data_IF_933834024086
#
_entry.id   IF_933834024086
#
_cell.length_a   1.000
_cell.length_b   1.000
_cell.length_c   1.000
_cell.angle_alpha   90.00
_cell.angle_beta   90.00
_cell.angle_gamma   90.00
#
_symmetry.space_group_name_H-M   'P 1'
#
loop_
_entity.id
_entity.type
_entity.pdbx_description
1 polymer ?
#
# COMPACT_ATOMS: atom_id res chain seq x y z
N UNK A 1 14.90 -18.68 -6.41
CA UNK A 1 14.75 -17.92 -7.31
C UNK A 1 14.62 -16.39 -7.09
N UNK A 2 15.02 -15.37 -8.20
CA UNK A 2 15.66 -14.32 -7.74
C UNK A 2 14.33 -12.86 -7.01
N UNK A 3 14.34 -11.74 -7.29
CA UNK A 3 13.07 -11.00 -6.81
C UNK A 3 12.04 -10.77 -7.55
N UNK A 4 12.83 -10.58 -9.05
CA UNK A 4 12.11 -10.49 -10.49
C UNK A 4 11.00 -11.56 -10.89
N UNK A 5 11.52 -12.75 -10.58
CA UNK A 5 10.72 -14.17 -10.75
C UNK A 5 9.56 -13.69 -10.18
N UNK A 6 10.34 -13.66 -8.29
CA UNK A 6 8.94 -13.85 -7.23
C UNK A 6 8.04 -12.78 -7.75
N UNK A 7 8.63 -11.83 -7.81
CA UNK A 7 7.62 -10.55 -8.29
C UNK A 7 6.26 -10.51 -9.33
N UNK A 8 6.78 -11.55 -10.68
CA UNK A 8 6.35 -11.74 -11.96
C UNK A 8 5.57 -13.19 -10.97
N UNK A 9 5.69 -13.69 -10.63
CA UNK A 9 4.98 -14.93 -9.99
C UNK A 9 3.60 -14.32 -9.44
N UNK A 10 3.84 -13.49 -8.58
CA UNK A 10 3.13 -13.01 -7.92
C UNK A 10 1.81 -12.28 -8.48
N UNK A 11 2.35 -11.32 -9.60
CA UNK A 11 1.14 -10.45 -10.43
C UNK A 11 0.59 -11.80 -11.29
N UNK A 12 1.15 -12.95 -11.60
CA UNK A 12 0.50 -13.95 -12.43
C UNK A 12 -0.71 -14.44 -11.75
N UNK A 13 -0.55 -14.47 -10.31
CA UNK A 13 -1.64 -14.84 -9.52
C UNK A 13 -2.81 -13.96 -9.51
N UNK A 14 -2.12 -12.32 -9.03
CA UNK A 14 -3.11 -11.36 -8.12
C UNK A 14 -3.81 -10.62 -10.01
N UNK A 15 -3.28 -10.78 -11.33
CA UNK A 15 -3.94 -10.39 -12.32
C UNK A 15 -4.97 -11.06 -12.85
N UNK A 16 -6.49 -10.13 -12.68
CA UNK A 16 -7.36 -10.82 -13.22
C UNK A 16 -8.68 -9.75 -12.27
N UNK A 17 -9.65 -9.52 -13.77
CA UNK A 17 -10.83 -9.25 -12.93
C UNK A 17 -10.80 -10.04 -11.43
N UNK A 18 -11.36 -8.94 -10.30
CA UNK A 18 -11.45 -8.97 -8.99
C UNK A 18 -11.84 -8.49 -8.43
N UNK A 19 -13.23 -7.75 -8.75
CA UNK A 19 -13.60 -6.71 -8.22
C UNK A 19 -14.62 -7.46 -7.22
N UNK A 20 -14.72 -6.51 -6.08
CA UNK A 20 -15.43 -7.56 -4.59
C UNK A 20 -17.19 -8.05 -5.03
N UNK A 21 -17.80 -7.51 -6.25
CA UNK A 21 -19.13 -7.38 -6.23
C UNK A 21 -19.52 -7.89 -7.47
N UNK A 22 -18.72 -7.73 -8.57
CA UNK A 22 -18.96 -8.17 -9.97
C UNK A 22 -18.47 -9.60 -10.20
N UNK A 23 -17.10 -9.58 -9.65
CA UNK A 23 -16.12 -10.65 -9.95
C UNK A 23 -15.38 -11.09 -8.95
N UNK A 24 -16.91 -12.13 -7.83
CA UNK A 24 -15.94 -12.37 -6.42
C UNK A 24 -15.62 -13.38 -6.35
N UNK A 25 -15.56 -14.37 -7.37
CA UNK A 25 -14.72 -15.51 -7.84
C UNK A 25 -13.34 -15.60 -7.91
N UNK A 26 -12.99 -14.16 -8.67
CA UNK A 26 -11.27 -13.32 -8.78
C UNK A 26 -11.17 -12.88 -7.09
N UNK A 27 -11.93 -11.90 -6.86
CA UNK A 27 -11.43 -11.15 -5.80
C UNK A 27 -11.46 -12.16 -4.55
N UNK A 28 -12.45 -13.44 -4.34
CA UNK A 28 -11.95 -14.55 -3.55
C UNK A 28 -10.59 -15.18 -4.03
N UNK A 29 -10.39 -15.58 -4.84
CA UNK A 29 -9.28 -16.18 -5.33
C UNK A 29 -7.59 -14.99 -4.52
N UNK A 30 -8.21 -14.04 -5.28
CA UNK A 30 -6.68 -12.96 -4.87
C UNK A 30 -6.46 -12.78 -3.24
N UNK A 31 -8.16 -12.94 -2.23
CA UNK A 31 -7.18 -12.74 -1.24
C UNK A 31 -7.33 -14.11 -0.66
N UNK A 32 -7.59 -15.33 -1.07
CA UNK A 32 -6.78 -16.73 -0.42
C UNK A 32 -5.09 -16.50 -0.71
N UNK A 33 -5.25 -16.13 -2.10
CA UNK A 33 -4.00 -16.27 -2.21
C UNK A 33 -2.84 -15.53 -1.31
N UNK A 34 -3.59 -14.17 -1.37
CA UNK A 34 -2.79 -12.78 -0.24
C UNK A 34 -2.45 -14.01 1.26
N UNK A 35 -3.26 -14.65 1.91
CA UNK A 35 -3.71 -14.73 2.52
C UNK A 35 -2.64 -16.20 3.17
N UNK A 36 -2.52 -17.28 1.68
CA UNK A 36 -1.44 -18.44 1.72
C UNK A 36 -0.16 -17.95 2.00
N UNK A 37 0.22 -16.97 1.06
CA UNK A 37 1.61 -16.36 0.86
C UNK A 37 1.82 -15.32 2.52
N UNK A 38 0.72 -14.64 3.04
CA UNK A 38 1.52 -14.03 4.16
C UNK A 38 1.16 -15.15 5.07
N UNK A 39 0.74 -16.25 5.51
CA UNK A 39 0.61 -17.33 6.13
C UNK A 39 2.27 -18.31 6.27
N UNK A 40 3.06 -17.86 5.20
CA UNK A 40 4.05 -18.78 5.09
C UNK A 40 5.24 -18.22 6.09
N UNK A 41 5.33 -16.38 6.91
CA UNK A 41 6.13 -15.74 7.75
C UNK A 41 5.41 -15.24 8.41
N UNK A 42 3.88 -15.71 9.37
CA UNK A 42 3.17 -15.80 10.54
C UNK A 42 2.07 -15.92 10.96
N UNK A 43 1.07 -15.97 11.41
CA UNK A 43 -0.44 -15.86 11.93
C UNK A 43 -0.86 -14.33 10.97
N UNK A 44 -1.68 -14.87 10.17
CA UNK A 44 -2.61 -14.28 9.40
C UNK A 44 -4.04 -13.80 10.02
N UNK A 45 -4.03 -12.44 10.93
CA UNK A 45 -5.19 -11.95 11.43
C UNK A 45 -6.38 -11.63 10.32
N UNK A 46 -7.74 -11.51 10.40
CA UNK A 46 -8.45 -10.99 9.43
C UNK A 46 -8.99 -9.78 10.42
N UNK A 47 -9.57 -8.57 9.93
CA UNK A 47 -10.28 -7.77 10.20
C UNK A 47 -11.54 -7.93 9.75
N UNK A 48 -12.25 -7.73 9.59
CA UNK A 48 -13.72 -7.96 9.31
C UNK A 48 -14.66 -6.82 9.63
N UNK A 49 -15.10 -6.29 8.39
CA UNK A 49 -15.99 -4.95 7.97
C UNK A 49 -17.57 -5.09 7.33
N UNK A 50 -18.59 -4.31 7.75
CA UNK A 50 -19.80 -4.61 7.12
C UNK A 50 -20.12 -3.52 6.39
N UNK A 51 -20.23 -3.52 4.75
CA UNK A 51 -20.67 -2.88 3.90
C UNK A 51 -21.89 -3.05 2.87
N UNK A 52 -22.96 -2.32 2.99
CA UNK A 52 -24.60 -2.97 2.63
C UNK A 52 -25.11 -4.51 2.55
N UNK A 53 -24.63 -4.87 4.19
CA UNK A 53 -24.90 -5.67 4.85
C UNK A 53 -23.95 -7.45 4.11
N UNK A 54 -22.94 -7.11 3.61
CA UNK A 54 -22.26 -7.89 3.63
C UNK A 54 -20.44 -7.82 4.17
N UNK A 55 -19.98 -8.74 4.40
CA UNK A 55 -18.55 -8.86 5.35
C UNK A 55 -17.41 -8.50 4.37
N UNK A 56 -16.74 -8.07 4.35
CA UNK A 56 -15.71 -8.00 3.68
C UNK A 56 -14.37 -7.88 4.46
N UNK A 57 -12.93 -8.19 4.49
CA UNK A 57 -12.19 -8.61 5.38
C UNK A 57 -10.63 -7.98 4.70
N UNK A 58 -9.80 -7.05 5.88
CA UNK A 58 -8.62 -7.26 5.52
C UNK A 58 -7.46 -7.78 6.07
N UNK A 59 -6.81 -8.45 5.20
CA UNK A 59 -5.59 -9.26 5.90
C UNK A 59 -4.41 -8.92 6.54
N UNK A 60 -4.09 -9.61 7.49
CA UNK A 60 -2.93 -8.08 8.49
C UNK A 60 -1.54 -9.28 8.66
N UNK A 61 -0.46 -9.26 8.81
CA UNK A 61 0.26 -9.90 9.38
C UNK A 61 1.06 -8.66 10.07
N UNK A 62 1.09 -9.59 11.25
CA UNK A 62 2.39 -8.66 12.48
C UNK A 62 3.74 -9.26 12.63
N UNK A 63 4.54 -8.75 12.24
CA UNK A 63 6.49 -9.03 11.91
C UNK A 63 6.84 -8.42 13.73
N UNK A 64 7.66 -8.84 14.19
CA UNK A 64 8.35 -8.44 15.72
C UNK A 64 9.46 -7.98 14.94
N UNK A 65 9.73 -6.62 15.74
CA UNK A 65 11.09 -5.82 15.71
C UNK A 65 12.48 -6.73 16.19
N UNK A 66 13.38 -6.10 15.76
CA UNK A 66 14.55 -6.97 15.72
C UNK A 66 15.38 -7.47 17.32
N UNK A 67 14.39 -6.13 18.39
CA UNK A 67 14.77 -6.11 19.50
C UNK A 67 13.30 -6.12 20.11
N UNK A 68 12.90 -7.14 20.94
CA UNK A 68 11.10 -7.64 21.09
C UNK A 68 11.45 -7.04 22.71
N UNK A 69 12.57 -6.47 23.04
CA UNK A 69 12.67 -6.06 24.36
C UNK A 69 12.12 -4.29 24.76
N UNK A 70 11.95 -4.01 23.62
CA UNK A 70 11.07 -2.28 23.63
C UNK A 70 9.99 -2.65 22.64
N UNK A 71 8.97 -2.05 23.50
CA UNK A 71 7.76 -1.97 22.68
C UNK A 71 7.52 -0.63 22.07
N UNK A 72 7.32 -1.00 20.34
CA UNK A 72 7.72 0.45 20.10
C UNK A 72 6.25 0.47 18.84
N UNK A 73 5.21 1.07 18.70
CA UNK A 73 4.47 1.15 17.65
C UNK A 73 4.95 1.17 16.47
N UNK A 74 4.54 0.02 15.76
CA UNK A 74 4.46 -0.66 14.25
C UNK A 74 4.44 0.85 13.26
N UNK A 75 4.85 0.38 11.81
CA UNK A 75 5.09 0.77 10.91
C UNK A 75 4.01 -0.05 9.85
N UNK A 76 2.81 0.27 9.93
CA UNK A 76 1.57 0.21 8.81
C UNK A 76 2.60 -0.04 7.45
N UNK A 77 2.26 -1.29 6.90
CA UNK A 77 2.40 -1.35 5.24
C UNK A 77 1.16 -1.78 4.45
N UNK A 78 0.36 -0.91 3.39
CA UNK A 78 -0.95 -1.28 3.09
C UNK A 78 -0.40 -1.49 1.56
N UNK A 79 -1.25 -2.34 1.27
CA UNK A 79 -1.70 -2.28 -0.32
C UNK A 79 -3.52 -2.52 -0.24
N UNK A 80 -4.15 -2.50 -1.65
CA UNK A 80 -5.59 -2.90 -1.48
C UNK A 80 -5.38 -4.11 -2.62
N UNK A 81 -6.30 -5.24 -2.05
CA UNK A 81 -6.43 -5.97 -3.11
C UNK A 81 -7.48 -6.09 -4.36
N UNK A 82 -8.21 -5.29 -4.06
CA UNK A 82 -9.44 -5.35 -4.47
C UNK A 82 -9.21 -4.29 -6.42
N UNK A 83 -10.02 -4.15 -6.82
CA UNK A 83 -9.86 -3.79 -8.18
C UNK A 83 -11.49 -3.14 -9.14
N UNK A 84 -11.24 -2.51 -9.78
CA UNK A 84 -12.68 -1.86 -10.55
C UNK A 84 -13.03 -2.55 -11.70
N UNK A 85 -14.30 -2.87 -11.99
CA UNK A 85 -14.73 -3.92 -12.89
C UNK A 85 -14.42 -3.52 -14.08
N UNK A 86 -14.28 -4.87 -14.80
CA UNK A 86 -13.82 -5.00 -16.44
C UNK A 86 -11.93 -4.86 -16.11
N UNK A 87 -11.50 -4.50 -15.59
CA UNK A 87 -9.91 -4.29 -15.14
C UNK A 87 -9.31 -5.65 -14.97
N UNK A 88 -8.23 -5.89 -14.98
CA UNK A 88 -7.23 -6.90 -14.81
C UNK A 88 -6.39 -6.21 -13.34
N UNK A 89 -6.61 -5.07 -12.66
CA UNK A 89 -5.85 -4.22 -11.82
C UNK A 89 -4.89 -4.47 -11.66
N UNK A 90 -3.88 -4.62 -12.82
CA UNK A 90 -2.41 -5.01 -12.84
C UNK A 90 -1.30 -3.92 -12.26
N UNK A 91 -1.16 -2.62 -12.57
CA UNK A 91 -0.87 -1.56 -11.84
C UNK A 91 -1.37 -1.23 -10.52
N UNK A 92 -2.90 -0.91 -10.66
CA UNK A 92 -3.59 -0.61 -9.82
C UNK A 92 -4.42 -1.80 -8.85
N UNK A 93 -4.13 -2.58 -7.96
CA UNK A 93 -2.74 -2.30 -6.99
C UNK A 93 -2.52 -3.80 -7.11
N UNK A 94 -2.21 -4.62 -7.77
CA UNK A 94 -1.46 -5.91 -7.69
C UNK A 94 -0.20 -5.49 -7.78
N UNK A 95 0.50 -4.49 -8.20
CA UNK A 95 1.80 -4.09 -7.72
C UNK A 95 2.21 -3.95 -6.88
N UNK A 96 1.37 -3.60 -6.15
CA UNK A 96 1.59 -2.89 -4.48
C UNK A 96 1.37 -4.33 -3.80
N UNK A 97 0.12 -5.03 -3.80
CA UNK A 97 0.48 -5.96 -2.91
C UNK A 97 1.32 -7.35 -3.80
N UNK A 98 2.01 -7.38 -4.21
CA UNK A 98 3.05 -8.37 -4.66
C UNK A 98 4.35 -7.45 -4.34
N UNK A 99 4.28 -6.33 -3.82
CA UNK A 99 5.39 -6.22 -2.66
C UNK A 99 4.80 -5.81 -1.78
N UNK A 100 3.96 -5.90 -1.13
CA UNK A 100 3.51 -5.88 0.22
C UNK A 100 4.01 -7.47 0.52
N UNK A 101 3.64 -8.82 -0.29
CA UNK A 101 3.90 -9.93 -0.38
C UNK A 101 5.64 -10.30 0.04
N UNK A 102 6.40 -9.31 -0.96
CA UNK A 102 7.50 -9.28 -0.83
C UNK A 102 8.21 -8.88 0.36
N UNK A 103 7.93 -8.09 0.97
CA UNK A 103 8.37 -7.33 2.17
C UNK A 103 7.63 -8.56 3.11
N UNK A 104 6.58 -8.85 3.73
CA UNK A 104 6.31 -10.15 4.25
C UNK A 104 7.70 -11.03 4.43
N UNK A 105 7.84 -11.40 3.07
CA UNK A 105 9.45 -12.63 3.33
C UNK A 105 10.13 -11.87 3.43
N UNK A 106 10.78 -10.46 3.63
CA UNK A 106 12.24 -9.92 3.78
C UNK A 106 12.04 -9.04 5.46
N UNK A 107 10.84 -8.94 5.98
CA UNK A 107 10.70 -8.62 7.48
C UNK A 107 10.40 -9.68 8.12
N UNK A 108 10.53 -10.78 7.51
CA UNK A 108 10.16 -11.85 8.63
C UNK A 108 11.66 -12.74 8.82
N UNK A 109 11.93 -12.69 7.93
CA UNK A 109 13.59 -13.12 7.91
C UNK A 109 14.62 -12.08 8.23
N UNK A 110 14.58 -10.76 8.14
CA UNK A 110 15.56 -9.68 8.13
C UNK A 110 14.39 -8.53 9.51
N UNK A 111 14.38 -8.95 10.25
CA UNK A 111 13.34 -7.87 11.37
C UNK A 111 14.10 -6.60 11.17
N UNK A 112 13.78 -5.73 11.40
CA UNK A 112 13.85 -4.33 11.81
C UNK A 112 13.66 -3.29 13.13
N UNK A 113 14.27 -1.65 13.01
CA UNK A 113 14.30 -1.52 14.80
C UNK A 113 12.50 -1.06 14.90
N UNK A 114 11.75 -1.50 14.50
CA UNK A 114 10.34 -1.19 14.35
C UNK A 114 8.91 -2.44 13.87
N UNK A 115 8.60 -3.02 14.82
CA UNK A 115 7.53 -4.31 14.32
C UNK A 115 6.81 -3.81 13.37
N UNK A 116 6.68 -4.59 12.22
CA UNK A 116 5.95 -4.04 11.19
C UNK A 116 4.63 -4.83 10.65
N UNK A 117 3.43 -4.53 10.41
CA UNK A 117 2.16 -4.26 10.66
C UNK A 117 1.83 -3.98 8.83
N UNK A 118 1.89 -5.72 8.11
CA UNK A 118 1.52 -5.87 6.69
C UNK A 118 0.03 -5.48 6.73
N UNK A 119 -0.57 -4.71 6.15
CA UNK A 119 -2.23 -5.17 6.07
C UNK A 119 -2.57 -5.22 3.69
N UNK A 120 -3.66 -6.50 3.70
CA UNK A 120 -4.05 -5.77 2.32
C UNK A 120 -5.50 -5.48 2.75
N UNK A 121 -5.76 -4.78 1.90
CA UNK A 121 -6.72 -3.89 2.14
C UNK A 121 -7.78 -3.93 1.26
N UNK A 122 -9.21 -4.17 1.67
CA UNK A 122 -10.14 -4.56 1.05
C UNK A 122 -10.99 -3.39 0.79
N UNK A 123 -12.19 -3.06 -0.69
CA UNK A 123 -12.62 -1.73 -0.79
C UNK A 123 -12.33 -0.18 -0.88
N UNK A 124 -11.28 -0.45 -1.50
CA UNK A 124 -10.32 0.67 -2.00
C UNK A 124 -11.46 1.45 -2.98
N UNK A 125 -11.53 0.62 -4.28
CA UNK A 125 -12.05 1.48 -5.26
C UNK A 125 -13.40 2.21 -4.89
N UNK A 126 -14.22 1.57 -3.61
CA UNK A 126 -15.35 1.84 -3.71
C UNK A 126 -15.58 3.02 -2.15
N UNK A 127 -14.55 3.63 -2.06
CA UNK A 127 -14.21 4.65 -1.54
C UNK A 127 -13.21 4.43 -0.07
N UNK A 128 -12.33 3.50 0.03
CA UNK A 128 -11.71 3.38 0.67
C UNK A 128 -12.23 2.49 2.54
N UNK A 129 -13.07 1.73 1.55
CA UNK A 129 -14.02 1.64 2.73
C UNK A 129 -13.06 0.60 4.07
N UNK A 130 -12.40 -0.45 3.69
CA UNK A 130 -11.41 -1.46 4.28
C UNK A 130 -10.36 -0.81 5.40
N UNK A 131 -9.30 0.39 4.60
CA UNK A 131 -8.29 1.35 5.14
C UNK A 131 -9.39 2.29 5.91
N UNK A 132 -10.61 2.47 5.82
CA UNK A 132 -11.38 3.58 6.55
C UNK A 132 -11.78 2.92 7.88
N UNK A 133 -12.20 2.00 8.11
CA UNK A 133 -12.70 0.50 8.96
C UNK A 133 -11.38 0.65 9.96
N UNK A 134 -10.78 -0.08 9.48
CA UNK A 134 -9.23 -0.13 9.69
C UNK A 134 -8.85 1.06 10.70
N UNK A 135 -8.77 2.57 9.95
CA UNK A 135 -8.18 3.46 10.59
C UNK A 135 -9.14 3.31 11.86
N UNK A 136 -10.38 3.57 11.79
CA UNK A 136 -11.71 3.92 12.83
C UNK A 136 -11.35 2.39 14.13
N UNK A 137 -11.22 1.81 13.77
CA UNK A 137 -10.92 0.36 14.81
C UNK A 137 -9.62 0.75 15.61
N UNK A 138 -8.36 1.46 14.54
CA UNK A 138 -7.29 1.37 15.77
C UNK A 138 -6.96 2.94 16.69
N UNK A 139 -8.08 3.99 16.19
CA UNK A 139 -7.94 5.13 17.00
C UNK A 139 -9.35 4.91 17.82
N UNK A 140 -10.20 3.87 17.90
CA UNK A 140 -10.45 3.44 19.17
C UNK A 140 -10.09 2.74 20.16
N UNK A 141 -9.37 1.91 19.69
CA UNK A 141 -8.45 1.11 20.39
C UNK A 141 -7.34 1.91 20.94
N UNK A 142 -7.20 3.04 20.65
CA UNK A 142 -6.07 3.68 20.94
C UNK A 142 -4.56 3.33 20.33
N UNK A 143 -4.59 2.34 19.26
CA UNK A 143 -3.49 1.67 18.74
C UNK A 143 -2.53 2.82 18.24
N UNK A 144 -1.20 3.23 18.44
CA UNK A 144 -0.68 4.31 17.21
C UNK A 144 0.25 3.63 16.46
N UNK A 145 0.81 4.44 15.54
CA UNK A 145 1.73 3.88 14.84
C UNK A 145 2.50 4.80 14.85
N UNK A 146 3.85 4.49 14.25
CA UNK A 146 4.96 5.09 13.80
C UNK A 146 5.10 5.61 12.64
N UNK A 147 4.52 5.18 11.75
CA UNK A 147 4.13 5.68 10.32
C UNK A 147 3.31 4.62 9.31
N UNK A 148 2.39 4.96 8.79
CA UNK A 148 1.98 4.27 7.61
C UNK A 148 2.23 4.71 6.57
N UNK A 149 2.73 3.42 5.59
CA UNK A 149 2.73 3.62 4.03
C UNK A 149 2.17 2.73 3.06
N UNK A 150 0.60 3.59 2.31
CA UNK A 150 0.31 3.34 1.33
C UNK A 150 1.42 2.68 -0.21
N UNK A 151 1.35 1.19 -0.40
CA UNK A 151 2.12 1.13 -1.71
C UNK A 151 0.76 1.22 -2.84
N UNK A 152 0.87 2.13 -3.76
CA UNK A 152 -0.14 2.30 -4.73
C UNK A 152 0.99 2.73 -5.88
N UNK A 153 0.52 1.06 -6.63
CA UNK A 153 1.03 1.94 -8.71
C UNK A 153 2.00 1.62 -9.08
N UNK A 154 2.87 0.41 -8.45
CA UNK A 154 4.31 0.55 -8.62
C UNK A 154 5.17 -0.34 -9.90
N UNK A 155 4.18 -0.48 -10.91
CA UNK A 155 4.45 -0.99 -11.87
C UNK A 155 4.35 0.35 -13.48
N UNK A 156 3.83 1.08 -13.07
CA UNK A 156 3.98 2.29 -14.26
C UNK A 156 5.29 2.44 -13.99
N UNK A 157 5.75 2.54 -16.10
CA UNK A 157 6.88 3.43 -16.48
C UNK A 157 6.90 3.80 -17.60
N UNK A 158 6.86 5.05 -17.73
CA UNK A 158 7.17 5.53 -19.26
C UNK A 158 7.89 7.00 -18.90
N UNK A 159 9.07 6.54 -19.83
CA UNK A 159 9.97 7.79 -19.92
C UNK A 159 9.79 8.36 -21.09
N UNK A 160 8.38 8.42 -21.81
CA UNK A 160 8.40 9.54 -23.06
C UNK A 160 8.08 10.77 -22.48
N UNK A 161 8.76 11.70 -22.71
CA UNK A 161 8.13 13.11 -22.73
C UNK A 161 6.87 13.66 -22.90
N UNK A 162 6.15 14.17 -21.84
CA UNK A 162 4.69 14.48 -21.83
C UNK A 162 3.37 12.78 -21.16
N UNK A 163 3.87 11.79 -20.88
CA UNK A 163 3.79 10.94 -20.45
C UNK A 163 3.21 11.04 -19.28
N UNK A 164 3.58 12.20 -18.22
CA UNK A 164 3.09 12.49 -16.70
C UNK A 164 2.66 13.75 -17.21
N UNK A 165 0.97 13.55 -15.95
CA UNK A 165 0.35 14.66 -16.13
C UNK A 165 0.06 14.64 -14.35
N UNK A 166 0.29 16.19 -14.04
CA UNK A 166 -0.40 16.56 -12.33
C UNK A 166 -2.01 18.08 -12.82
N UNK A 167 -2.18 18.17 -11.35
CA UNK A 167 -3.26 19.32 -11.24
C UNK A 167 -2.20 20.53 -11.75
N UNK A 168 -2.67 21.79 -11.59
CA UNK A 168 -2.16 23.04 -11.74
C UNK A 168 -2.08 23.69 -10.18
N UNK A 169 -0.61 23.97 -9.54
CA UNK A 169 0.41 24.08 -10.54
C UNK A 169 1.67 23.12 -10.36
N UNK A 170 1.53 22.53 -9.82
CA UNK A 170 2.45 20.63 -9.70
C UNK A 170 3.51 20.60 -11.21
N UNK A 171 3.02 20.45 -12.07
CA UNK A 171 3.66 20.62 -13.51
C UNK A 171 4.62 21.31 -13.55
N UNK A 172 4.74 22.39 -12.54
CA UNK A 172 5.87 23.42 -12.85
C UNK A 172 7.23 22.57 -12.13
N UNK A 173 7.29 21.88 -10.82
CA UNK A 173 7.85 21.20 -10.15
C UNK A 173 8.46 19.91 -10.23
N UNK A 174 7.64 19.11 -10.78
CA UNK A 174 7.80 17.60 -11.32
C UNK A 174 8.09 17.29 -12.62
N UNK A 175 9.12 15.96 -12.86
CA UNK A 175 8.73 15.67 -14.04
C UNK A 175 8.00 15.37 -15.15
N UNK A 176 7.71 15.19 -16.14
CA UNK A 176 6.82 15.08 -16.74
C UNK A 176 6.80 13.67 -17.69
N UNK A 177 7.55 12.90 -16.57
CA UNK A 177 7.93 11.44 -17.23
C UNK A 177 7.33 10.29 -16.47
N UNK A 178 6.66 9.38 -16.17
CA UNK A 178 6.39 8.77 -15.10
C UNK A 178 7.47 6.95 -15.14
N UNK A 179 8.55 7.77 -14.77
CA UNK A 179 9.89 7.17 -14.97
C UNK A 179 10.51 7.28 -13.16
N UNK A 180 9.71 7.55 -12.48
CA UNK A 180 10.05 7.48 -10.82
C UNK A 180 9.46 7.14 -9.48
N UNK A 181 9.61 6.68 -8.56
CA UNK A 181 8.99 6.63 -7.33
C UNK A 181 8.38 8.52 -6.79
N UNK A 182 7.01 8.35 -6.61
CA UNK A 182 6.63 9.16 -6.04
C UNK A 182 6.44 8.75 -4.50
N UNK A 183 6.85 10.12 -3.57
CA UNK A 183 6.25 9.96 -2.23
C UNK A 183 5.75 10.90 -1.49
N UNK A 184 4.03 10.48 -1.27
CA UNK A 184 3.24 11.91 -0.95
C UNK A 184 3.00 11.69 0.54
N UNK A 185 2.85 12.32 1.00
CA UNK A 185 3.16 12.40 3.03
C UNK A 185 2.70 13.83 3.82
N UNK A 186 1.76 13.66 4.68
CA UNK A 186 1.64 14.79 5.54
C UNK A 186 2.98 15.47 6.29
N UNK A 187 2.76 16.78 6.28
CA UNK A 187 4.06 17.52 6.66
C UNK A 187 4.52 16.65 8.19
N UNK A 188 4.16 16.02 9.28
CA UNK A 188 4.93 15.26 9.96
C UNK A 188 6.21 14.28 9.55
N UNK A 189 5.77 13.83 8.10
CA UNK A 189 6.35 12.83 8.07
C UNK A 189 7.57 13.57 6.65
N UNK A 190 7.91 14.48 6.61
CA UNK A 190 8.84 15.21 5.88
C UNK A 190 10.32 14.81 5.93
N UNK A 191 11.00 14.43 7.40
CA UNK A 191 12.24 13.51 7.63
C UNK A 191 12.16 12.28 7.06
N UNK A 192 10.62 11.37 7.01
CA UNK A 192 10.56 10.18 6.65
C UNK A 192 10.90 9.77 5.15
N UNK A 193 10.08 11.58 4.69
CA UNK A 193 9.89 11.56 2.95
C UNK A 193 11.70 11.33 2.46
N UNK A 194 12.36 12.78 2.63
CA UNK A 194 13.45 12.46 2.84
C UNK A 194 14.41 11.35 2.42
N UNK A 195 14.30 11.14 3.82
CA UNK A 195 15.34 9.79 4.20
C UNK A 195 15.00 8.66 2.83
N UNK A 196 13.45 8.62 2.85
CA UNK A 196 13.08 7.19 1.96
C UNK A 196 13.46 7.73 0.43
N UNK A 197 13.52 8.89 0.02
CA UNK A 197 14.20 9.12 -1.44
C UNK A 197 15.15 9.12 -1.18
N UNK A 198 16.11 9.63 -0.04
CA UNK A 198 17.53 9.56 -0.56
C UNK A 198 18.42 8.31 -0.80
N UNK A 199 17.47 7.07 -0.11
CA UNK A 199 17.54 5.80 -0.15
C UNK A 199 17.72 5.12 -1.58
N UNK A 200 16.06 5.58 -2.24
CA UNK A 200 15.65 5.33 -3.27
C UNK A 200 16.58 5.32 -4.68
N UNK A 201 16.84 6.39 -4.44
CA UNK A 201 18.31 7.37 -5.35
C UNK A 201 19.30 6.83 -4.81
N UNK A 202 19.88 6.38 -4.23
CA UNK A 202 20.86 5.57 -3.73
C UNK A 202 21.25 4.06 -4.88
N UNK A 203 19.90 3.24 -4.77
CA UNK A 203 19.73 2.30 -5.72
C UNK A 203 19.55 2.89 -7.33
N UNK A 204 19.69 3.55 -7.51
CA UNK A 204 19.45 4.36 -9.52
C UNK A 204 17.82 4.45 -9.29
N UNK A 205 17.44 4.22 -8.65
CA UNK A 205 15.89 4.52 -9.11
C UNK A 205 15.08 5.72 -8.77
N UNK A 206 14.75 6.86 -9.41
CA UNK A 206 14.57 8.19 -9.43
C UNK A 206 12.89 8.46 -8.71
N UNK A 207 13.30 9.10 -7.92
CA UNK A 207 12.21 9.52 -6.61
C UNK A 207 12.12 10.86 -6.22
N UNK A 208 10.56 11.14 -6.46
CA UNK A 208 10.39 12.57 -6.03
C UNK A 208 9.19 12.34 -4.93
N UNK A 209 9.25 13.87 -4.39
CA UNK A 209 8.77 13.92 -3.00
C UNK A 209 7.54 15.21 -2.83
N UNK A 210 6.56 14.75 -2.15
CA UNK A 210 5.30 16.03 -2.07
C UNK A 210 4.74 16.02 -0.54
N UNK A 211 5.02 16.86 0.03
CA UNK A 211 4.65 17.02 1.43
C UNK A 211 3.18 18.18 1.06
N UNK A 212 2.00 17.45 1.79
CA UNK A 212 0.86 17.81 2.03
C UNK A 212 0.70 17.96 2.77
N UNK A 213 -0.12 19.34 3.50
CA UNK A 213 -0.41 20.52 4.49
C UNK A 213 -1.88 19.74 4.41
N UNK A 214 -2.83 20.33 5.08
CA UNK A 214 -3.60 20.50 5.34
C UNK A 214 -4.85 18.62 5.31
N UNK A 215 -3.81 17.50 5.70
CA UNK A 215 -4.62 16.23 5.38
C UNK A 215 -4.66 16.22 3.36
N UNK A 216 -3.96 16.81 2.52
CA UNK A 216 -4.29 16.60 1.18
C UNK A 216 -5.69 17.54 1.17
N UNK A 217 -6.31 17.75 1.63
CA UNK A 217 -7.46 18.68 1.55
C UNK A 217 -7.89 19.66 0.27
N UNK A 218 -6.53 20.23 0.23
CA UNK A 218 -5.83 21.36 -1.11
C UNK A 218 -5.63 20.69 -2.12
N UNK A 219 -5.35 19.46 -2.52
CA UNK A 219 -4.80 19.07 -3.55
C UNK A 219 -5.65 17.41 -3.65
N UNK A 220 -6.43 17.46 -3.85
CA UNK A 220 -7.57 16.31 -3.49
C UNK A 220 -7.29 15.11 -3.65
N UNK A 221 -6.69 15.00 -4.92
CA UNK A 221 -5.83 13.89 -5.81
C UNK A 221 -4.73 13.45 -4.78
N UNK A 222 -4.33 13.44 -3.87
CA UNK A 222 -3.57 13.32 -3.02
C UNK A 222 -4.05 12.86 -1.51
N UNK A 223 -5.24 12.50 -1.95
CA UNK A 223 -6.60 11.59 -0.98
C UNK A 223 -7.17 10.31 -1.49
N UNK A 224 -6.64 9.91 -2.94
CA UNK A 224 -7.39 9.09 -2.91
C UNK A 224 -6.58 7.72 -3.42
N UNK A 225 -6.31 7.16 -1.92
CA UNK A 225 -5.48 6.02 -1.47
C UNK A 225 -5.60 5.61 0.04
N UNK A 226 -5.28 4.22 -0.06
CA UNK A 226 -5.51 3.96 1.73
C UNK A 226 -5.06 4.70 2.64
N UNK A 227 -4.02 5.73 2.18
CA UNK A 227 -3.35 6.55 4.06
C UNK A 227 -4.19 8.11 3.93
N UNK A 228 -5.41 8.10 3.15
CA UNK A 228 -6.55 9.03 3.16
C UNK A 228 -6.91 9.00 4.77
N UNK A 229 -7.56 7.76 5.08
CA UNK A 229 -8.17 7.80 6.28
C UNK A 229 -7.03 7.96 7.69
N UNK A 230 -6.47 7.74 7.19
CA UNK A 230 -5.50 7.28 8.72
C UNK A 230 -4.63 9.28 8.94
N UNK A 231 -4.93 9.83 7.76
CA UNK A 231 -4.61 11.28 8.21
C UNK A 231 -5.92 11.71 8.52
N UNK A 232 -6.47 11.51 8.35
CA UNK A 232 -8.10 12.02 9.39
C UNK A 232 -8.37 11.78 11.09
#
# INVERSE_FOLDING_TARGET
MDLKQRLHNHLTQIVRDRDPYLSTGGHFFVKQYIQQQLAQWGEVETHDFEVGGKTFQNLILNLPAANTNIQKPPILIGAHYDAVPGTPGADDNATGVAVLLEFARIFASEPVKYPIRLVAFDLEEYGLLGSGAYAELLRQQQQQLRLMISLEMLGYCDSTPGSQRYPSPLERFYPNRGDFIALIGNLPTIPDLISLSRHICKEKVASEWLPVPNQGKIVRQTRLSDHAPFWD
#
